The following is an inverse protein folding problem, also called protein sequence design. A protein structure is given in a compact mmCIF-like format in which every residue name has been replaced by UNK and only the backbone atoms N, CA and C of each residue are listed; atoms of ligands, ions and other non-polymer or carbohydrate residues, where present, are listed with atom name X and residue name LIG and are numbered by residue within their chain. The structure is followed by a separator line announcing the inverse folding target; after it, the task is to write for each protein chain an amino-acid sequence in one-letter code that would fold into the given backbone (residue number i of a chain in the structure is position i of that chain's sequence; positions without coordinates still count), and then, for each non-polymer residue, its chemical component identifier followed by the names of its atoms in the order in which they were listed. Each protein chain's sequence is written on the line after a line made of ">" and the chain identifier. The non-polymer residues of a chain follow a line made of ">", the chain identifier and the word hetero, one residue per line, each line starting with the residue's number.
data_IF_879547941605
#
_entry.id   IF_879547941605
#
_cell.length_a   1.000
_cell.length_b   1.000
_cell.length_c   1.000
_cell.angle_alpha   90.00
_cell.angle_beta   90.00
_cell.angle_gamma   90.00
#
_symmetry.space_group_name_H-M   'P 1'
#
loop_
_entity.id
_entity.type
_entity.pdbx_description
1 polymer ?
#
# COMPACT_ATOMS: atom_id res chain seq x y z
N UNK A 1 10.10 -1.28 0.39
CA UNK A 1 11.01 -0.70 -0.41
C UNK A 1 10.36 -0.92 -2.02
N UNK A 2 11.24 -0.11 -2.41
CA UNK A 2 10.62 -0.02 -4.04
C UNK A 2 11.15 -0.73 -4.92
N UNK A 3 11.21 -1.05 -6.26
CA UNK A 3 12.15 -1.97 -7.44
C UNK A 3 12.38 -3.26 -7.23
N UNK A 4 12.27 -4.16 -5.91
CA UNK A 4 12.75 -5.16 -5.91
C UNK A 4 14.00 -5.82 -6.15
N UNK A 5 14.92 -4.42 -6.26
CA UNK A 5 16.00 -4.59 -6.65
C UNK A 5 16.81 -6.17 -5.68
N UNK A 6 18.18 -6.82 -6.18
CA UNK A 6 18.78 -7.86 -5.40
C UNK A 6 19.08 -7.45 -3.92
N UNK A 7 19.66 -6.30 -4.08
CA UNK A 7 20.00 -5.86 -2.32
C UNK A 7 18.96 -5.58 -1.40
N UNK A 8 18.27 -5.93 -1.53
CA UNK A 8 17.07 -5.57 -0.76
C UNK A 8 16.86 -6.71 -0.04
N UNK A 9 17.15 -7.80 -0.63
CA UNK A 9 17.49 -9.47 0.27
C UNK A 9 18.37 -9.32 1.37
N UNK A 10 19.10 -8.40 0.89
CA UNK A 10 20.77 -8.64 2.33
C UNK A 10 20.36 -7.64 3.38
N UNK A 11 19.48 -6.44 2.76
CA UNK A 11 19.15 -5.62 4.22
C UNK A 11 18.83 -6.47 5.57
N UNK A 12 19.02 -5.86 6.76
CA UNK A 12 18.71 -6.49 8.16
C UNK A 12 18.00 -5.58 8.75
N UNK A 13 16.43 -5.83 9.25
CA UNK A 13 15.74 -7.00 8.51
C UNK A 13 15.60 -7.22 6.90
N UNK A 14 15.31 -8.57 6.30
CA UNK A 14 15.08 -7.83 4.89
C UNK A 14 13.80 -7.37 4.94
N UNK A 15 14.20 -6.64 3.55
CA UNK A 15 13.41 -5.69 3.36
C UNK A 15 12.06 -6.11 2.53
N UNK A 16 10.72 -5.89 2.86
CA UNK A 16 10.03 -5.87 2.30
C UNK A 16 9.53 -5.32 1.15
N UNK A 17 9.53 -5.27 -0.25
CA UNK A 17 9.09 -4.03 -1.52
C UNK A 17 8.86 -4.54 -2.36
N UNK A 18 8.04 -3.62 -3.15
CA UNK A 18 7.16 -4.19 -4.65
C UNK A 18 8.12 -4.03 -5.64
N UNK A 19 8.15 -5.22 -6.09
CA UNK A 19 9.13 -5.49 -7.52
C UNK A 19 8.50 -4.77 -8.48
N UNK A 20 9.61 -4.16 -9.60
CA UNK A 20 9.14 -3.31 -10.64
C UNK A 20 9.26 -4.59 -11.69
N UNK A 21 8.31 -4.73 -12.45
CA UNK A 21 8.57 -5.49 -13.92
C UNK A 21 9.63 -5.02 -14.97
N UNK A 22 10.47 -5.00 -14.64
CA UNK A 22 11.68 -4.31 -15.58
C UNK A 22 11.65 -4.53 -16.78
N UNK A 23 11.61 -6.29 -17.32
CA UNK A 23 11.60 -6.30 -18.62
C UNK A 23 10.19 -6.06 -19.64
N UNK A 24 8.83 -6.45 -18.51
CA UNK A 24 8.12 -6.00 -19.41
C UNK A 24 7.92 -4.42 -19.15
N UNK A 25 8.89 -3.83 -18.76
CA UNK A 25 8.49 -2.44 -18.85
C UNK A 25 9.36 -2.03 -20.45
N UNK A 26 10.54 -3.00 -20.41
CA UNK A 26 11.76 -2.82 -21.34
C UNK A 26 11.27 -2.74 -22.91
N UNK A 27 10.09 -4.14 -22.46
CA UNK A 27 9.47 -4.92 -23.89
C UNK A 27 8.58 -4.02 -25.03
N UNK A 28 7.65 -3.15 -23.56
CA UNK A 28 6.63 -2.32 -23.82
C UNK A 28 7.23 -1.18 -24.18
N UNK A 29 7.98 -0.50 -23.61
CA UNK A 29 8.59 0.62 -23.98
C UNK A 29 9.26 0.73 -25.92
N UNK A 30 9.55 0.00 -25.69
CA UNK A 30 10.62 -0.49 -27.26
C UNK A 30 9.45 -0.68 -28.34
N UNK A 31 8.52 -1.43 -28.21
CA UNK A 31 6.88 -1.56 -28.64
C UNK A 31 6.76 -0.35 -29.00
N UNK A 32 5.96 0.55 -27.66
CA UNK A 32 5.58 1.82 -27.95
C UNK A 32 6.38 2.72 -28.39
N UNK A 33 7.70 2.80 -28.66
CA UNK A 33 8.75 3.87 -29.07
C UNK A 33 8.75 3.22 -30.76
N UNK A 34 8.56 2.30 -31.06
CA UNK A 34 8.56 1.80 -32.63
C UNK A 34 7.31 2.13 -33.37
N UNK A 35 6.31 1.81 -32.41
CA UNK A 35 4.81 2.10 -32.96
C UNK A 35 4.70 3.94 -33.67
N UNK A 36 5.30 4.31 -32.18
CA UNK A 36 5.38 6.03 -32.86
C UNK A 36 6.23 6.25 -33.97
N UNK A 37 7.62 5.85 -33.73
CA UNK A 37 8.27 6.30 -34.96
C UNK A 37 8.35 5.68 -35.99
N UNK A 38 7.45 4.63 -36.54
CA UNK A 38 7.80 4.26 -37.75
C UNK A 38 5.79 4.14 -38.54
N UNK A 39 4.87 4.00 -37.39
CA UNK A 39 3.25 4.13 -37.87
C UNK A 39 2.82 5.63 -37.08
N UNK A 40 3.54 6.43 -37.11
CA UNK A 40 3.01 7.99 -36.34
C UNK A 40 1.81 7.65 -35.32
N UNK A 41 1.94 6.13 -34.48
CA UNK A 41 1.02 6.01 -33.24
C UNK A 41 0.77 7.25 -32.47
N UNK A 42 -0.16 7.56 -32.43
CA UNK A 42 -0.05 8.44 -30.69
C UNK A 42 0.69 7.86 -29.48
N UNK A 43 0.88 8.76 -28.68
CA UNK A 43 1.69 8.61 -27.61
C UNK A 43 0.43 7.48 -26.54
N UNK A 44 0.96 6.70 -26.03
CA UNK A 44 0.09 5.98 -25.06
C UNK A 44 0.85 6.06 -23.70
N UNK A 45 0.17 5.45 -22.60
CA UNK A 45 0.57 5.33 -21.25
C UNK A 45 0.04 3.74 -21.03
N UNK A 46 0.82 2.75 -20.82
CA UNK A 46 0.83 1.98 -20.15
C UNK A 46 1.02 1.27 -18.65
N UNK A 47 0.45 1.03 -18.18
CA UNK A 47 0.51 0.26 -16.58
C UNK A 47 0.66 -1.11 -16.46
N UNK A 48 1.87 -1.30 -15.82
CA UNK A 48 2.26 -2.55 -15.94
C UNK A 48 1.80 -2.68 -14.02
N UNK A 49 1.62 -3.87 -13.75
CA UNK A 49 0.73 -4.70 -12.47
C UNK A 49 2.58 -5.44 -11.53
N UNK A 50 2.89 -4.46 -10.69
CA UNK A 50 4.26 -4.94 -9.72
C UNK A 50 4.01 -5.74 -8.82
N UNK A 51 4.84 -6.36 -8.78
CA UNK A 51 4.61 -7.66 -7.73
C UNK A 51 5.10 -7.19 -6.34
N UNK A 52 4.56 -7.80 -4.55
CA UNK A 52 4.71 -7.62 -3.84
C UNK A 52 5.58 -8.86 -3.39
N UNK A 53 6.74 -8.60 -2.90
CA UNK A 53 8.06 -9.18 -2.25
C UNK A 53 8.06 -9.05 -0.89
N UNK A 54 7.48 -9.68 -0.26
CA UNK A 54 7.31 -9.39 1.74
C UNK A 54 8.89 -10.00 2.02
N UNK A 55 9.48 -9.03 2.84
CA UNK A 55 10.58 -9.58 3.58
C UNK A 55 9.62 -9.42 5.34
N UNK A 56 10.87 -8.90 5.96
CA UNK A 56 10.89 -9.44 7.69
C UNK A 56 10.45 -7.36 7.99
N UNK A 57 10.83 -6.32 7.10
CA UNK A 57 10.43 -4.85 7.54
C UNK A 57 9.27 -4.90 7.83
N UNK A 58 7.90 -5.51 7.08
CA UNK A 58 6.23 -5.77 7.85
C UNK A 58 6.26 -6.66 8.45
N UNK A 59 5.50 -6.12 9.46
CA UNK A 59 4.81 -7.61 10.39
C UNK A 59 3.16 -6.78 10.39
N UNK A 60 2.31 -7.90 10.03
CA UNK A 60 1.09 -7.25 10.79
C UNK A 60 0.81 -6.51 12.25
N UNK A 61 0.04 -6.09 12.15
CA UNK A 61 0.01 -5.55 13.11
C UNK A 61 -0.89 -6.73 14.17
N UNK A 62 -0.16 -7.11 15.86
CA UNK A 62 -0.85 -7.92 16.21
C UNK A 62 -2.22 -7.65 17.00
N UNK A 63 -2.96 -8.49 16.95
CA UNK A 63 -4.44 -8.33 17.29
C UNK A 63 -4.73 -7.94 18.75
N UNK A 64 -3.92 -8.06 19.49
CA UNK A 64 -3.94 -7.33 20.65
C UNK A 64 -3.71 -5.72 21.07
N UNK A 65 -2.56 -5.20 20.05
CA UNK A 65 -2.25 -4.19 19.42
C UNK A 65 -3.41 -3.40 18.73
N UNK A 66 -3.99 -3.94 18.43
CA UNK A 66 -5.46 -3.47 17.48
C UNK A 66 -6.62 -3.23 18.42
N UNK A 67 -6.33 -3.80 19.72
CA UNK A 67 -7.58 -4.12 20.39
C UNK A 67 -7.40 -2.93 21.24
N UNK A 68 -6.24 -2.09 21.60
CA UNK A 68 -6.12 -1.30 22.18
C UNK A 68 -6.42 0.50 21.81
N UNK A 69 -5.97 0.27 20.48
CA UNK A 69 -6.22 1.23 19.85
C UNK A 69 -8.55 0.97 19.39
N UNK A 70 -9.24 0.35 20.16
CA UNK A 70 -10.49 0.69 19.78
C UNK A 70 -11.13 1.45 20.42
N UNK A 71 -11.87 2.95 19.69
CA UNK A 71 -12.22 3.95 19.76
C UNK A 71 -13.17 3.76 20.81
N UNK A 72 -13.19 3.69 22.28
CA UNK A 72 -13.69 4.22 23.25
C UNK A 72 -15.43 4.66 22.69
N UNK A 73 -16.49 4.13 22.95
CA UNK A 73 -17.55 3.94 22.55
C UNK A 73 -18.23 5.45 23.33
N UNK A 74 -18.42 6.51 22.29
CA UNK A 74 -18.86 7.96 22.81
C UNK A 74 -20.11 7.84 23.79
N UNK A 75 -19.71 8.00 25.08
CA UNK A 75 -20.77 7.94 25.79
C UNK A 75 -21.79 8.98 25.25
N UNK A 76 -22.95 8.95 24.86
CA UNK A 76 -24.14 10.31 24.63
C UNK A 76 -24.63 10.15 25.69
N UNK A 77 -24.72 11.26 26.71
CA UNK A 77 -25.12 11.38 28.12
C UNK A 77 -26.49 12.06 27.45
N UNK A 78 -27.70 11.05 27.40
CA UNK A 78 -28.75 11.02 27.03
C UNK A 78 -29.50 12.66 27.70
N UNK A 79 -29.95 13.43 27.90
CA UNK A 79 -30.30 14.95 29.00
C UNK A 79 -31.39 14.13 29.23
N UNK A 80 -31.91 13.54 29.97
CA UNK A 80 -33.13 12.77 31.02
C UNK A 80 -32.90 12.53 32.43
N UNK A 81 -32.62 13.21 33.74
CA UNK A 81 -32.64 12.74 34.92
C UNK A 81 -32.39 14.14 35.26
N UNK A 82 -33.25 14.86 36.03
CA UNK A 82 -33.52 15.79 36.97
C UNK A 82 -35.15 15.74 37.37
N UNK A 83 -35.66 14.67 38.43
CA UNK A 83 -37.00 14.79 38.46
C UNK A 83 -37.15 14.29 40.07
N UNK A 84 -37.45 15.19 41.33
CA UNK A 84 -36.85 14.37 42.70
C UNK A 84 -35.33 15.10 43.07
N UNK A 85 -35.33 15.18 43.82
CA UNK A 85 -35.77 15.54 45.45
C UNK A 85 -35.49 16.39 45.95
N UNK A 86 -36.42 17.77 46.65
CA UNK A 86 -36.11 18.67 47.16
C UNK A 86 -37.01 18.34 48.77
N UNK A 87 -36.23 17.93 49.43
CA UNK A 87 -36.56 18.14 51.02
C UNK A 87 -35.50 18.76 51.39
#
# INVERSE_FOLDING_TARGET
>A
GFDGITMSRYCVPVMTTIVQPSEQIALQSVELLVRQIEHGAPAQTVTLQPDLQQGETYSPAEPFLLSLFRPHRRITKNHTDKQGELR
#
